data_IF_685538265495
#
_entry.id   IF_685538265495
#
_cell.length_a   1.000
_cell.length_b   1.000
_cell.length_c   1.000
_cell.angle_alpha   90.00
_cell.angle_beta   90.00
_cell.angle_gamma   90.00
#
_symmetry.space_group_name_H-M   'P 1'
#
loop_
_entity.id
_entity.type
_entity.pdbx_description
1 polymer ?
#
# COMPACT_ATOMS: atom_id res chain seq x y z
N UNK A 1 31.93 31.15 23.77
CA UNK A 1 31.94 31.24 22.34
C UNK A 1 30.68 30.31 21.88
N UNK A 2 29.38 31.48 21.49
CA UNK A 2 28.47 30.45 20.57
C UNK A 2 28.74 30.01 19.29
N UNK A 3 28.35 28.16 19.26
CA UNK A 3 28.11 28.28 17.95
C UNK A 3 27.08 26.91 18.16
N UNK A 4 26.15 27.55 16.96
CA UNK A 4 24.39 26.53 16.85
C UNK A 4 24.71 25.79 16.58
N UNK A 5 24.08 24.79 17.69
CA UNK A 5 23.66 23.43 17.96
C UNK A 5 22.25 23.50 17.49
N UNK A 6 22.19 23.22 15.82
CA UNK A 6 21.05 23.19 15.32
C UNK A 6 20.83 22.20 14.28
N UNK A 7 21.42 21.19 14.71
CA UNK A 7 20.99 20.05 14.27
C UNK A 7 19.99 19.78 13.03
N UNK A 8 20.01 20.30 11.63
CA UNK A 8 18.97 19.98 11.05
C UNK A 8 19.27 18.75 9.77
N UNK A 9 19.00 17.76 10.23
CA UNK A 9 18.92 16.49 8.78
C UNK A 9 17.16 16.75 7.82
N UNK A 10 17.28 17.17 7.48
CA UNK A 10 16.15 16.97 6.28
C UNK A 10 15.11 15.27 5.95
N UNK A 11 16.41 14.70 6.66
CA UNK A 11 16.47 13.27 6.05
C UNK A 11 15.19 12.26 8.08
N UNK A 12 14.42 11.12 7.52
CA UNK A 12 13.78 10.82 8.10
C UNK A 12 14.69 9.68 9.30
N UNK A 13 14.65 10.50 10.65
CA UNK A 13 15.43 9.26 11.12
C UNK A 13 15.32 7.65 10.74
N UNK A 14 15.95 7.28 11.75
CA UNK A 14 15.96 5.61 11.71
C UNK A 14 14.44 5.09 12.24
N UNK A 15 14.62 6.08 13.51
CA UNK A 15 12.91 5.33 14.53
C UNK A 15 11.47 5.96 13.68
N UNK A 16 11.56 6.85 12.83
CA UNK A 16 10.56 7.34 12.43
C UNK A 16 10.63 6.71 10.86
N UNK A 17 11.50 5.91 10.34
CA UNK A 17 11.12 4.74 9.21
C UNK A 17 10.73 3.93 9.82
N UNK A 18 10.82 2.97 10.55
CA UNK A 18 10.69 1.95 11.45
C UNK A 18 8.96 2.14 11.66
N UNK A 19 8.80 3.05 12.47
CA UNK A 19 7.70 3.62 12.86
C UNK A 19 6.61 3.55 11.58
N UNK A 20 7.24 3.97 10.59
CA UNK A 20 6.72 4.28 8.96
C UNK A 20 6.31 2.85 8.49
N UNK A 21 7.29 2.00 8.54
CA UNK A 21 7.35 0.88 8.06
C UNK A 21 5.84 0.17 8.88
N UNK A 22 5.86 -0.11 10.11
CA UNK A 22 4.70 -0.65 10.97
C UNK A 22 3.41 -0.16 10.48
N UNK A 23 3.26 0.97 10.51
CA UNK A 23 1.97 1.99 9.85
C UNK A 23 1.63 1.20 8.93
N UNK A 24 2.43 1.25 7.72
CA UNK A 24 2.27 0.72 6.21
C UNK A 24 1.89 -0.79 6.40
N UNK A 25 2.74 -1.84 7.08
CA UNK A 25 2.17 -2.92 7.46
C UNK A 25 0.82 -2.97 7.80
N UNK A 26 0.63 -2.39 8.56
CA UNK A 26 -0.70 -2.56 9.34
C UNK A 26 -1.87 -2.57 8.26
N UNK A 27 -1.52 -1.29 7.46
CA UNK A 27 -2.38 -0.96 6.35
C UNK A 27 -2.74 -1.92 5.65
N UNK A 28 -1.41 -2.42 5.05
CA UNK A 28 -1.27 -3.30 4.00
C UNK A 28 -2.16 -4.82 4.03
N UNK A 29 -1.81 -5.19 5.33
CA UNK A 29 -2.44 -6.23 6.34
C UNK A 29 -4.08 -6.00 5.99
N UNK A 30 -4.83 -5.07 6.53
CA UNK A 30 -5.73 -4.60 7.07
C UNK A 30 -6.68 -4.34 5.51
N UNK A 31 -6.01 -4.08 4.35
CA UNK A 31 -6.58 -4.30 3.02
C UNK A 31 -6.56 -5.40 2.56
N UNK A 32 -5.78 -6.26 2.62
CA UNK A 32 -5.73 -7.61 2.04
C UNK A 32 -6.42 -9.04 2.90
N UNK A 33 -6.98 -7.96 4.09
CA UNK A 33 -8.08 -9.16 4.79
C UNK A 33 -9.17 -8.50 4.05
N UNK A 34 -10.09 -7.29 3.28
CA UNK A 34 -10.84 -6.68 3.10
C UNK A 34 -10.74 -7.65 1.57
N UNK A 35 -9.95 -7.63 0.67
CA UNK A 35 -9.82 -7.64 -0.49
C UNK A 35 -10.08 -9.23 -0.50
N UNK A 36 -9.42 -9.97 0.59
CA UNK A 36 -10.09 -11.20 0.53
C UNK A 36 -11.11 -12.00 0.51
N UNK A 37 -11.56 -11.06 1.35
CA UNK A 37 -13.15 -11.16 2.04
C UNK A 37 -14.42 -10.92 1.02
N UNK A 38 -13.94 -9.69 0.32
CA UNK A 38 -14.88 -9.10 -0.85
C UNK A 38 -14.37 -10.40 -1.87
N UNK A 39 -13.10 -11.25 -2.63
CA UNK A 39 -13.23 -12.30 -3.42
C UNK A 39 -13.64 -13.64 -3.05
N UNK A 40 -14.07 -13.59 -1.65
CA UNK A 40 -14.91 -14.95 -1.02
C UNK A 40 -16.27 -14.93 -1.55
N UNK A 41 -16.81 -13.91 -0.93
CA UNK A 41 -18.07 -13.06 -1.36
C UNK A 41 -18.67 -13.36 -2.78
N UNK A 42 -17.34 -12.74 -3.78
CA UNK A 42 -17.83 -12.34 -4.64
C UNK A 42 -17.85 -14.43 -5.92
N UNK A 43 -17.28 -14.78 -5.15
CA UNK A 43 -16.89 -16.29 -5.31
C UNK A 43 -18.33 -16.97 -5.26
N UNK A 44 -19.13 -17.01 -4.10
CA UNK A 44 -19.87 -17.33 -3.42
C UNK A 44 -21.45 -17.06 -4.31
N UNK A 45 -21.45 -15.46 -4.56
CA UNK A 45 -22.05 -15.03 -5.47
C UNK A 45 -21.87 -14.94 -7.29
N UNK A 46 -20.74 -15.27 -7.40
CA UNK A 46 -20.20 -16.13 -8.90
C UNK A 46 -20.87 -16.50 -9.58
N UNK A 47 -22.28 -17.13 -9.68
CA UNK A 47 -23.03 -17.60 -10.53
C UNK A 47 -23.98 -15.97 -11.33
N UNK A 48 -23.96 -15.13 -10.76
CA UNK A 48 -24.35 -13.77 -11.08
C UNK A 48 -23.32 -12.52 -11.64
N UNK A 49 -21.81 -12.91 -11.44
CA UNK A 49 -21.31 -11.74 -11.14
C UNK A 49 -20.70 -11.66 -12.38
N UNK A 50 -20.65 -10.24 -12.99
CA UNK A 50 -20.67 -9.62 -14.25
C UNK A 50 -19.18 -9.85 -14.38
N UNK A 51 -19.28 -9.83 -15.89
CA UNK A 51 -17.83 -9.88 -16.71
C UNK A 51 -16.72 -8.56 -16.27
N UNK A 52 -17.74 -7.36 -15.82
CA UNK A 52 -16.70 -6.07 -15.51
C UNK A 52 -16.43 -6.37 -14.23
N UNK A 53 -16.91 -7.22 -13.35
CA UNK A 53 -16.76 -7.08 -11.93
C UNK A 53 -15.40 -8.31 -11.93
N UNK A 54 -15.56 -8.85 -12.18
CA UNK A 54 -14.27 -10.13 -12.70
C UNK A 54 -13.04 -9.61 -12.63
N UNK A 55 -13.23 -8.49 -13.67
CA UNK A 55 -12.03 -7.43 -14.13
C UNK A 55 -11.22 -6.95 -13.04
N UNK A 56 -12.39 -6.21 -12.38
CA UNK A 56 -11.87 -5.20 -11.13
C UNK A 56 -11.39 -5.65 -10.21
N UNK A 57 -11.72 -7.24 -9.87
CA UNK A 57 -11.21 -8.08 -8.97
C UNK A 57 -9.69 -8.38 -9.50
N UNK A 58 -9.49 -8.39 -10.60
CA UNK A 58 -8.11 -9.16 -11.08
C UNK A 58 -7.42 -7.65 -10.91
N UNK A 59 -8.02 -6.23 -11.30
CA UNK A 59 -7.03 -5.00 -11.91
C UNK A 59 -6.69 -5.24 -10.11
N UNK A 60 -7.56 -6.00 -8.90
CA UNK A 60 -7.03 -4.78 -7.70
C UNK A 60 -6.27 -5.67 -7.35
N UNK A 61 -5.84 -7.14 -7.44
CA UNK A 61 -5.20 -8.02 -7.12
C UNK A 61 -3.93 -7.91 -7.37
N UNK A 62 -3.48 -7.62 -8.80
CA UNK A 62 -2.51 -7.12 -9.61
C UNK A 62 -1.61 -5.50 -8.98
N UNK A 63 -2.38 -4.49 -8.67
CA UNK A 63 -2.46 -3.43 -7.96
C UNK A 63 -1.85 -3.71 -6.27
N UNK A 64 -2.34 -5.08 -5.94
CA UNK A 64 -1.80 -5.35 -4.87
C UNK A 64 -0.66 -5.78 -4.74
N UNK A 65 -0.33 -6.90 -5.34
CA UNK A 65 1.25 -7.71 -5.83
C UNK A 65 2.13 -6.85 -5.94
N UNK A 66 1.53 -5.81 -7.30
CA UNK A 66 2.21 -4.66 -7.26
C UNK A 66 2.67 -3.38 -5.99
N UNK A 67 2.47 -3.31 -5.04
CA UNK A 67 2.22 -2.60 -3.59
C UNK A 67 3.46 -3.47 -2.85
N UNK A 68 2.82 -4.88 -2.12
CA UNK A 68 3.97 -5.53 -2.21
C UNK A 68 5.15 -6.05 -2.59
N UNK A 69 5.20 -5.59 -4.05
CA UNK A 69 6.76 -5.48 -3.90
C UNK A 69 7.52 -4.54 -3.81
N UNK A 70 6.54 -3.21 -4.22
CA UNK A 70 7.11 -2.19 -3.60
C UNK A 70 7.47 -1.66 -2.22
N UNK A 71 6.18 -2.52 -1.19
CA UNK A 71 6.80 -2.31 0.06
C UNK A 71 7.98 -3.30 0.11
N UNK A 72 8.47 -4.66 -0.17
CA UNK A 72 9.01 -5.44 -0.05
C UNK A 72 10.71 -4.25 -0.49
N UNK A 73 10.65 -3.47 -1.14
CA UNK A 73 12.00 -2.99 -1.84
C UNK A 73 12.22 -1.76 -1.18
N UNK A 74 11.32 -1.45 -0.27
CA UNK A 74 11.39 0.26 0.71
C UNK A 74 11.99 -0.98 1.89
N UNK A 75 11.23 -2.26 2.30
CA UNK A 75 12.06 -2.20 3.76
C UNK A 75 13.40 -2.79 3.54
N UNK A 76 13.99 -3.32 1.99
CA UNK A 76 15.32 -3.33 1.83
C UNK A 76 16.37 -2.40 1.36
N UNK A 77 16.11 -1.02 1.26
CA UNK A 77 16.18 -0.14 1.05
C UNK A 77 17.14 0.84 2.15
N UNK A 78 18.19 1.25 1.49
CA UNK A 78 19.01 2.32 2.56
C UNK A 78 18.45 3.60 2.22
N UNK A 79 18.98 4.24 3.47
CA UNK A 79 18.75 5.57 3.19
C UNK A 79 18.79 6.74 1.93
N UNK A 80 19.76 6.37 1.53
CA UNK A 80 19.22 7.09 -0.03
C UNK A 80 18.39 7.07 -1.21
N UNK A 81 17.61 5.82 -0.87
CA UNK A 81 16.49 5.44 -2.06
C UNK A 81 15.39 5.18 -1.26
N UNK A 82 15.32 5.69 0.20
CA UNK A 82 13.77 5.39 1.11
C UNK A 82 12.75 6.64 0.55
N UNK A 83 13.29 7.92 0.67
CA UNK A 83 12.18 8.74 0.11
C UNK A 83 11.42 8.78 -1.23
N UNK A 84 11.90 8.24 -2.24
CA UNK A 84 11.74 7.67 -3.54
C UNK A 84 10.73 6.52 -3.59
N UNK A 85 11.03 5.33 -2.56
CA UNK A 85 10.18 4.19 -2.61
C UNK A 85 9.39 4.65 -1.46
N UNK A 86 9.56 5.19 -0.90
CA UNK A 86 8.17 5.70 0.23
C UNK A 86 7.13 6.32 -0.88
N UNK A 87 7.51 7.56 -1.64
CA UNK A 87 6.56 8.09 -2.29
C UNK A 87 5.41 7.54 -3.60
N UNK A 88 6.94 6.27 -4.16
CA UNK A 88 6.06 5.27 -5.17
C UNK A 88 5.30 4.53 -4.37
N UNK A 89 5.49 4.07 -2.90
CA UNK A 89 4.53 2.96 -2.41
C UNK A 89 3.24 3.92 -2.01
N UNK A 90 3.14 5.39 -1.60
CA UNK A 90 2.07 5.82 -1.18
C UNK A 90 1.76 6.08 -2.94
N UNK A 91 1.82 6.33 -4.16
CA UNK A 91 1.22 6.43 -4.94
C UNK A 91 0.21 5.10 -4.79
N UNK A 92 1.18 4.27 -5.03
CA UNK A 92 0.30 2.92 -5.46
C UNK A 92 -0.73 2.45 -4.75
N UNK A 93 -0.51 2.67 -2.97
CA UNK A 93 -1.09 2.54 -2.04
C UNK A 93 -2.55 3.51 -2.62
N UNK A 94 -2.83 4.79 -2.96
CA UNK A 94 -3.77 5.50 -3.26
C UNK A 94 -4.63 4.76 -4.75
N UNK A 95 -3.74 4.61 -5.67
CA UNK A 95 -4.32 3.90 -6.66
C UNK A 95 -4.96 2.16 -6.46
N UNK A 96 -4.51 1.69 -5.23
CA UNK A 96 -5.09 0.31 -5.35
C UNK A 96 -6.51 0.95 -4.13
N UNK A 97 -6.37 1.81 -3.05
CA UNK A 97 -7.53 2.39 -2.87
C UNK A 97 -8.53 3.01 -3.04
N UNK A 98 -8.48 3.76 -4.22
CA UNK A 98 -9.11 4.12 -5.13
C UNK A 98 -10.24 2.89 -5.62
N UNK A 99 -9.08 1.90 -6.22
CA UNK A 99 -9.69 1.07 -7.04
C UNK A 99 -10.68 0.06 -5.94
N UNK A 100 -10.28 0.06 -4.70
CA UNK A 100 -10.82 -0.79 -3.68
C UNK A 100 -12.21 0.02 -3.84
N UNK A 101 -12.44 1.08 -3.85
CA UNK A 101 -13.72 1.71 -2.90
C UNK A 101 -14.30 1.53 -4.50
N UNK A 102 -13.96 1.59 -5.34
CA UNK A 102 -14.78 1.47 -6.50
C UNK A 102 -15.49 0.09 -6.98
N UNK A 103 -14.28 -0.85 -6.79
CA UNK A 103 -15.09 -1.84 -6.38
C UNK A 103 -16.39 -2.37 -5.71
N UNK A 104 -15.46 -1.75 -4.66
CA UNK A 104 -17.20 -2.10 -2.87
C UNK A 104 -17.80 -1.52 -3.20
N UNK A 105 -18.13 -0.16 -3.90
CA UNK A 105 -19.55 0.41 -4.47
C UNK A 105 -20.20 -0.47 -5.64
N UNK A 106 -19.47 -0.92 -6.26
CA UNK A 106 -20.15 -1.81 -7.55
C UNK A 106 -20.86 -3.35 -7.12
N UNK A 107 -20.27 -3.73 -5.20
CA UNK A 107 -20.53 -5.22 -5.33
C UNK A 107 -21.51 -5.17 -3.73
#
# INVERSE_FOLDING_TARGET
MRITFMSNPTTMTAQEKEAYKEKVRAKIDKLNAQIDQMTAEAREKAADANVNYQKSLKDLQAQRDALMGKWHDLQQSGEAAWEELQAGLEKSWNELSNTFEQVEKQF
#
